data_IF_586732294082
#
_entry.id   IF_586732294082
#
_cell.length_a   1.000
_cell.length_b   1.000
_cell.length_c   1.000
_cell.angle_alpha   90.00
_cell.angle_beta   90.00
_cell.angle_gamma   90.00
#
_symmetry.space_group_name_H-M   'P 1'
#
loop_
_entity.id
_entity.type
_entity.pdbx_description
1 polymer ?
#
# COMPACT_ATOMS: atom_id res chain seq x y z
N UNK A 1 -24.16 -7.37 -19.53
CA UNK A 1 -22.15 -6.75 -19.79
C UNK A 1 -22.36 -6.22 -21.29
N UNK A 2 -22.43 -4.75 -21.15
CA UNK A 2 -21.72 -4.26 -22.51
C UNK A 2 -20.15 -3.97 -22.12
N UNK A 3 -19.67 -5.48 -22.81
CA UNK A 3 -18.01 -5.02 -23.13
C UNK A 3 -18.16 -4.13 -24.21
N UNK A 4 -17.94 -2.92 -23.82
CA UNK A 4 -17.17 -1.83 -24.95
C UNK A 4 -15.63 -3.01 -24.99
N UNK A 5 -15.39 -3.19 -26.36
CA UNK A 5 -14.39 -3.33 -26.12
C UNK A 5 -13.55 -1.96 -26.58
N UNK A 6 -13.06 -1.21 -25.83
CA UNK A 6 -12.43 -0.21 -26.14
C UNK A 6 -10.87 -0.25 -26.75
N UNK A 7 -10.52 -1.38 -27.35
CA UNK A 7 -9.29 -2.16 -27.66
C UNK A 7 -8.26 -2.15 -26.67
N UNK A 8 -8.97 -2.56 -25.49
CA UNK A 8 -7.77 -3.18 -24.39
C UNK A 8 -7.89 -3.43 -22.76
N UNK A 9 -9.78 -2.99 -22.71
CA UNK A 9 -10.51 -3.27 -21.34
C UNK A 9 -11.68 -3.90 -21.17
N UNK A 10 -12.23 -4.60 -20.48
CA UNK A 10 -13.98 -5.26 -20.23
C UNK A 10 -14.29 -4.54 -19.03
N UNK A 11 -15.68 -3.72 -19.61
CA UNK A 11 -16.65 -3.43 -18.63
C UNK A 11 -17.49 -4.15 -17.96
N UNK A 12 -17.50 -4.62 -16.63
CA UNK A 12 -17.95 -5.58 -15.88
C UNK A 12 -18.51 -5.05 -14.79
N UNK A 13 -20.12 -5.80 -14.25
CA UNK A 13 -20.74 -5.11 -12.77
C UNK A 13 -19.81 -6.05 -11.61
N UNK A 14 -19.79 -6.06 -10.61
CA UNK A 14 -19.67 -7.02 -9.66
C UNK A 14 -20.44 -8.29 -9.67
N UNK A 15 -22.03 -8.08 -10.08
CA UNK A 15 -22.77 -9.02 -9.83
C UNK A 15 -22.34 -9.94 -11.32
N UNK A 16 -22.34 -9.47 -12.51
CA UNK A 16 -22.13 -10.23 -13.77
C UNK A 16 -20.60 -11.41 -13.52
N UNK A 17 -19.61 -10.51 -13.05
CA UNK A 17 -18.25 -11.28 -12.51
C UNK A 17 -18.86 -12.37 -11.41
N UNK A 18 -19.72 -12.50 -10.39
CA UNK A 18 -19.88 -13.72 -9.55
C UNK A 18 -21.08 -14.42 -10.26
N UNK A 19 -21.78 -14.14 -11.53
CA UNK A 19 -22.61 -15.38 -12.10
C UNK A 19 -21.22 -16.05 -12.92
N UNK A 20 -20.73 -15.20 -13.67
CA UNK A 20 -19.73 -15.97 -14.81
C UNK A 20 -18.92 -16.64 -13.93
N UNK A 21 -18.51 -16.59 -12.69
CA UNK A 21 -17.75 -17.67 -11.98
C UNK A 21 -18.15 -18.84 -11.52
N UNK A 22 -19.30 -18.33 -11.22
CA UNK A 22 -20.35 -19.92 -11.27
C UNK A 22 -20.63 -20.86 -12.09
N UNK A 23 -21.00 -20.40 -13.17
CA UNK A 23 -21.32 -20.66 -14.76
C UNK A 23 -19.64 -21.73 -15.34
N UNK A 24 -18.70 -21.19 -14.88
CA UNK A 24 -17.51 -21.79 -14.85
C UNK A 24 -17.27 -22.57 -14.05
N UNK A 25 -17.50 -22.45 -13.08
CA UNK A 25 -16.84 -23.66 -12.23
C UNK A 25 -15.24 -23.06 -12.06
N UNK A 26 -15.30 -21.59 -11.93
CA UNK A 26 -13.77 -21.91 -11.26
C UNK A 26 -13.50 -21.75 -9.66
N UNK A 27 -12.10 -22.11 -9.36
CA UNK A 27 -11.66 -22.39 -8.33
C UNK A 27 -11.32 -21.04 -7.36
N UNK A 28 -11.85 -20.66 -6.19
CA UNK A 28 -11.94 -19.76 -5.57
C UNK A 28 -11.06 -19.42 -4.28
N UNK A 29 -10.09 -18.57 -3.58
CA UNK A 29 -9.21 -18.80 -2.77
C UNK A 29 -9.31 -17.64 -1.74
N UNK A 30 -9.21 -17.58 -0.69
CA UNK A 30 -9.39 -16.15 0.27
C UNK A 30 -9.12 -14.49 -0.36
N UNK A 31 -7.68 -14.95 -1.38
CA UNK A 31 -7.70 -13.61 -1.98
C UNK A 31 -8.61 -13.33 -3.17
N UNK A 32 -9.32 -14.42 -3.94
CA UNK A 32 -10.03 -13.80 -4.98
C UNK A 32 -11.12 -12.87 -4.38
N UNK A 33 -11.88 -12.22 -5.53
CA UNK A 33 -12.99 -11.18 -5.37
C UNK A 33 -14.10 -12.04 -5.23
N UNK A 34 -14.56 -12.55 -3.64
CA UNK A 34 -15.67 -12.88 -3.21
C UNK A 34 -15.51 -12.81 -1.77
N UNK A 35 -16.30 -12.15 -1.29
CA UNK A 35 -16.53 -12.51 0.03
C UNK A 35 -18.46 -12.14 0.57
N UNK A 36 -19.48 -12.79 0.25
CA UNK A 36 -20.82 -12.42 0.77
C UNK A 36 -21.71 -12.55 0.04
N UNK A 37 -21.72 -12.80 -1.27
CA UNK A 37 -22.94 -12.67 -1.92
C UNK A 37 -23.10 -13.97 -2.98
N UNK A 38 -24.37 -15.11 -3.00
CA UNK A 38 -24.97 -16.10 -3.50
C UNK A 38 -24.96 -15.30 -4.47
N UNK A 39 -23.97 -15.89 -6.01
CA UNK A 39 -24.43 -16.29 -7.15
C UNK A 39 -26.11 -16.02 -7.83
N UNK A 40 -26.75 -14.71 -7.91
CA UNK A 40 -27.81 -14.79 -8.69
C UNK A 40 -27.75 -15.80 -10.25
N UNK A 41 -28.25 -16.83 -10.92
CA UNK A 41 -27.92 -16.91 -12.19
C UNK A 41 -28.97 -15.77 -13.06
N UNK A 42 -28.30 -15.23 -13.70
CA UNK A 42 -28.81 -14.47 -14.81
C UNK A 42 -29.29 -14.99 -16.35
N UNK A 43 -30.39 -14.99 -17.28
CA UNK A 43 -30.49 -15.56 -18.70
C UNK A 43 -29.68 -15.08 -19.29
N UNK A 44 -29.58 -13.84 -19.04
CA UNK A 44 -28.89 -12.43 -19.84
C UNK A 44 -27.72 -13.18 -20.16
N UNK A 45 -26.87 -13.15 -19.01
CA UNK A 45 -25.71 -13.37 -18.67
C UNK A 45 -25.19 -15.03 -19.98
N UNK A 46 -25.86 -15.31 -19.93
CA UNK A 46 -25.32 -17.30 -20.56
C UNK A 46 -25.52 -16.39 -22.07
N UNK A 47 -26.56 -15.64 -22.78
CA UNK A 47 -26.97 -15.40 -23.78
C UNK A 47 -25.77 -14.38 -24.37
N UNK A 48 -24.93 -13.66 -23.48
CA UNK A 48 -24.16 -12.46 -23.87
C UNK A 48 -22.76 -13.30 -23.89
N UNK A 49 -22.33 -14.29 -23.16
CA UNK A 49 -21.11 -15.45 -22.83
C UNK A 49 -21.28 -16.13 -24.29
N UNK A 50 -22.46 -16.62 -24.72
CA UNK A 50 -22.41 -17.63 -25.81
C UNK A 50 -22.70 -16.52 -27.36
N UNK A 51 -21.93 -15.10 -27.13
CA UNK A 51 -21.40 -14.67 -28.11
C UNK A 51 -20.52 -14.03 -28.79
N UNK A 52 -19.66 -14.30 -27.72
CA UNK A 52 -18.15 -14.18 -27.50
C UNK A 52 -17.47 -15.43 -28.45
N UNK A 53 -16.65 -15.20 -29.49
CA UNK A 53 -15.60 -16.07 -30.06
C UNK A 53 -15.02 -17.18 -28.75
N UNK A 54 -14.21 -18.41 -29.49
CA UNK A 54 -13.73 -19.51 -29.04
C UNK A 54 -12.20 -18.72 -28.27
N UNK A 55 -11.90 -17.74 -28.64
CA UNK A 55 -10.76 -17.26 -28.28
C UNK A 55 -11.08 -16.19 -26.90
N UNK A 56 -11.71 -15.00 -27.08
CA UNK A 56 -12.33 -14.13 -26.47
C UNK A 56 -13.00 -15.00 -24.82
N UNK A 57 -13.87 -16.08 -24.97
CA UNK A 57 -14.29 -16.74 -24.14
C UNK A 57 -12.93 -17.33 -23.24
N UNK A 58 -11.82 -18.21 -23.71
CA UNK A 58 -10.77 -18.38 -23.35
C UNK A 58 -9.90 -17.49 -23.07
N UNK A 59 -9.77 -16.20 -23.18
CA UNK A 59 -9.46 -14.94 -22.70
C UNK A 59 -10.04 -14.51 -21.50
N UNK A 60 -11.18 -14.59 -21.54
CA UNK A 60 -11.83 -13.90 -20.20
C UNK A 60 -11.92 -14.71 -19.36
N UNK A 61 -12.09 -16.34 -19.60
CA UNK A 61 -11.73 -17.26 -18.44
C UNK A 61 -10.23 -17.31 -18.05
N UNK A 62 -9.33 -17.10 -18.41
CA UNK A 62 -8.04 -16.97 -17.93
C UNK A 62 -8.17 -15.53 -17.11
N UNK A 63 -8.63 -14.46 -17.43
CA UNK A 63 -8.32 -13.24 -16.49
C UNK A 63 -9.27 -13.42 -15.02
N UNK A 64 -10.45 -14.13 -15.05
CA UNK A 64 -11.85 -14.87 -13.92
C UNK A 64 -11.03 -15.96 -13.39
N UNK A 65 -10.60 -16.52 -14.17
CA UNK A 65 -9.04 -17.52 -13.17
C UNK A 65 -8.20 -16.74 -12.29
N UNK A 66 -7.77 -16.07 -12.85
CA UNK A 66 -7.03 -14.99 -11.99
C UNK A 66 -7.27 -14.39 -11.31
N UNK A 67 -8.63 -14.00 -11.51
CA UNK A 67 -9.21 -12.75 -10.69
C UNK A 67 -9.56 -13.57 -8.90
N UNK A 68 -10.07 -14.75 -8.69
CA UNK A 68 -10.80 -15.74 -8.09
C UNK A 68 -9.60 -16.63 -7.59
N UNK A 69 -8.68 -16.80 -8.17
CA UNK A 69 -7.77 -17.66 -7.39
C UNK A 69 -6.61 -16.97 -7.86
N UNK A 70 -5.89 -15.49 -7.23
CA UNK A 70 -4.93 -14.96 -7.41
C UNK A 70 -4.01 -15.60 -6.54
N UNK A 71 -2.43 -15.97 -6.54
CA UNK A 71 -1.36 -16.02 -5.75
C UNK A 71 -0.95 -15.20 -5.36
N UNK A 72 -1.14 -13.56 -5.57
CA UNK A 72 -0.74 -12.54 -4.76
C UNK A 72 -1.96 -11.64 -5.77
N UNK A 73 -2.10 -10.37 -4.63
CA UNK A 73 -2.71 -8.94 -5.03
C UNK A 73 -2.14 -7.90 -4.19
N UNK A 74 -2.28 -7.05 -5.17
CA UNK A 74 -1.94 -5.50 -4.57
C UNK A 74 -2.63 -4.63 -4.75
N UNK A 75 -2.62 -4.12 -3.77
CA UNK A 75 -4.01 -3.05 -3.78
C UNK A 75 -3.19 -1.97 -3.98
N UNK A 76 -4.02 -1.21 -4.93
CA UNK A 76 -3.30 0.23 -5.02
C UNK A 76 -4.17 1.48 -4.88
N UNK A 77 -3.91 2.46 -3.98
CA UNK A 77 -4.45 3.88 -3.85
C UNK A 77 -4.16 4.85 -3.51
N UNK A 78 -4.37 6.19 -4.68
CA UNK A 78 -3.38 7.13 -4.79
C UNK A 78 -4.03 8.52 -5.19
N UNK A 79 -3.74 9.23 -4.51
CA UNK A 79 -3.64 10.96 -4.78
C UNK A 79 -2.84 11.77 -5.67
N UNK A 80 -3.69 12.21 -6.95
CA UNK A 80 -2.41 13.48 -7.54
C UNK A 80 -2.75 14.48 -7.01
N UNK A 81 -2.66 15.68 -6.35
CA UNK A 81 -3.01 16.90 -5.62
C UNK A 81 -4.34 16.08 -5.05
N UNK A 82 -5.20 17.01 -4.87
CA UNK A 82 -6.27 17.16 -3.93
C UNK A 82 -7.64 16.93 -4.83
N UNK A 83 -7.54 16.36 -6.39
CA UNK A 83 -8.20 16.00 -7.01
C UNK A 83 -8.47 14.86 -7.60
N UNK A 84 -7.86 14.10 -7.74
CA UNK A 84 -7.84 12.61 -8.45
C UNK A 84 -7.75 11.46 -6.70
N UNK A 85 -8.87 10.78 -6.86
CA UNK A 85 -8.70 9.18 -5.58
C UNK A 85 -9.32 8.24 -6.83
N UNK A 86 -7.90 7.47 -6.61
CA UNK A 86 -8.35 5.77 -7.12
C UNK A 86 -7.98 4.80 -6.57
N UNK A 87 -8.92 4.08 -6.65
CA UNK A 87 -8.67 2.42 -6.27
C UNK A 87 -8.31 1.66 -7.19
N UNK A 88 -7.23 0.78 -7.37
CA UNK A 88 -7.13 -0.54 -8.04
C UNK A 88 -6.80 -1.60 -7.43
N UNK A 89 -6.63 -2.72 -7.97
CA UNK A 89 -6.36 -3.88 -7.53
C UNK A 89 -5.57 -4.50 -8.82
N UNK A 90 -4.26 -5.57 -8.93
CA UNK A 90 -3.98 -5.84 -9.29
C UNK A 90 -3.75 -7.44 -8.99
N UNK A 91 -4.01 -8.91 -9.85
CA UNK A 91 -3.89 -9.96 -9.23
C UNK A 91 -3.35 -10.60 -10.09
N UNK A 92 -2.21 -11.77 -9.45
CA UNK A 92 -1.42 -12.57 -10.03
C UNK A 92 -1.58 -13.68 -10.13
N UNK A 93 -2.03 -14.38 -11.66
CA UNK A 93 -2.25 -15.84 -12.34
C UNK A 93 -1.57 -16.73 -11.41
N UNK A 94 -1.99 -17.73 -10.98
CA UNK A 94 -0.86 -19.02 -10.81
C UNK A 94 -0.41 -19.83 -11.82
N UNK A 95 0.93 -20.57 -11.67
CA UNK A 95 1.78 -21.03 -13.06
C UNK A 95 0.54 -22.15 -13.46
N UNK A 96 0.54 -22.08 -14.94
CA UNK A 96 1.85 -21.81 -16.11
C UNK A 96 1.42 -20.18 -16.25
N UNK A 97 0.13 -19.60 -16.52
CA UNK A 97 0.00 -18.33 -17.17
C UNK A 97 0.30 -17.02 -16.51
N UNK A 98 0.65 -17.01 -15.00
CA UNK A 98 1.23 -16.27 -14.80
C UNK A 98 1.20 -14.64 -14.79
N UNK A 99 -0.73 -14.71 -15.48
CA UNK A 99 -0.93 -13.70 -15.93
C UNK A 99 -1.18 -11.78 -14.82
N UNK A 100 -0.88 -10.98 -15.08
CA UNK A 100 -1.22 -10.03 -13.81
C UNK A 100 -2.57 -9.13 -14.73
N UNK A 101 -3.36 -9.05 -13.71
CA UNK A 101 -5.02 -8.65 -14.02
C UNK A 101 -5.01 -7.78 -13.18
N UNK A 102 -5.50 -6.48 -14.04
CA UNK A 102 -5.72 -5.14 -13.33
C UNK A 102 -7.61 -5.04 -13.06
N UNK A 103 -7.86 -4.65 -12.14
CA UNK A 103 -9.35 -4.49 -11.73
C UNK A 103 -9.26 -2.88 -11.52
N UNK A 104 -10.11 -2.01 -11.77
CA UNK A 104 -10.03 -0.72 -11.55
C UNK A 104 -11.60 -0.04 -11.54
N UNK A 105 -12.06 0.58 -10.56
CA UNK A 105 -13.49 1.28 -10.69
C UNK A 105 -13.60 2.08 -12.09
N UNK A 106 -14.79 1.78 -12.76
CA UNK A 106 -14.46 2.72 -14.13
C UNK A 106 -16.20 3.87 -13.59
N UNK A 107 -16.16 4.88 -13.56
CA UNK A 107 -17.00 5.88 -13.94
C UNK A 107 -17.84 5.81 -12.37
N UNK A 108 -18.94 6.50 -12.06
CA UNK A 108 -19.88 7.07 -10.90
C UNK A 108 -20.88 5.72 -10.66
N UNK A 109 -20.30 4.39 -11.75
CA UNK A 109 -21.40 3.05 -11.94
C UNK A 109 -20.89 2.23 -10.90
N UNK A 110 -21.24 1.38 -10.36
CA UNK A 110 -20.53 -0.08 -9.90
C UNK A 110 -20.02 -0.86 -10.91
N UNK A 111 -19.85 -0.15 -11.60
CA UNK A 111 -18.88 -0.91 -13.32
C UNK A 111 -17.23 -1.00 -13.00
N UNK A 112 -16.97 -2.00 -13.24
CA UNK A 112 -14.70 -2.15 -13.18
C UNK A 112 -15.03 -2.36 -14.46
N UNK A 113 -13.50 -1.85 -14.73
CA UNK A 113 -12.56 -1.90 -15.71
C UNK A 113 -11.58 -3.29 -15.50
N UNK A 114 -11.74 -4.12 -16.18
CA UNK A 114 -11.23 -5.43 -15.96
C UNK A 114 -10.46 -5.30 -17.07
N UNK A 115 -8.56 -5.53 -17.74
CA UNK A 115 -7.85 -5.55 -18.43
C UNK A 115 -6.93 -6.44 -17.94
N UNK A 116 -5.73 -6.80 -18.67
CA UNK A 116 -4.78 -8.16 -18.58
C UNK A 116 -3.69 -6.87 -18.60
N UNK A 117 -2.54 -6.80 -17.96
CA UNK A 117 -1.43 -5.69 -17.43
C UNK A 117 -0.02 -6.49 -17.93
N UNK A 118 1.13 -6.03 -18.08
CA UNK A 118 2.58 -6.50 -17.78
C UNK A 118 2.77 -5.02 -16.35
N UNK A 119 4.02 -5.70 -16.20
CA UNK A 119 4.90 -5.43 -14.69
C UNK A 119 5.19 -4.70 -15.35
N UNK A 120 5.80 -3.83 -16.25
CA UNK A 120 6.26 -2.68 -17.04
C UNK A 120 5.58 -1.70 -17.62
N UNK A 121 3.91 -2.34 -17.65
CA UNK A 121 3.51 -0.83 -17.90
C UNK A 121 2.73 -0.41 -16.39
N UNK A 122 2.61 -1.35 -15.20
CA UNK A 122 2.19 -0.61 -14.22
C UNK A 122 3.34 -0.10 -13.74
N UNK A 123 4.50 -0.62 -13.48
CA UNK A 123 5.89 -0.09 -13.16
C UNK A 123 5.82 1.48 -13.49
N UNK A 124 5.86 1.71 -14.83
CA UNK A 124 5.66 2.98 -15.22
C UNK A 124 4.33 3.65 -14.93
N UNK A 125 3.31 3.03 -14.94
CA UNK A 125 2.73 4.16 -14.53
C UNK A 125 2.75 4.95 -12.99
N UNK A 126 2.50 3.89 -11.98
CA UNK A 126 4.01 4.39 -10.99
C UNK A 126 4.89 5.20 -10.92
N UNK A 127 5.74 5.12 -11.62
CA UNK A 127 6.94 5.83 -11.79
C UNK A 127 6.32 7.25 -12.13
N UNK A 128 5.28 7.71 -13.15
CA UNK A 128 4.74 8.69 -13.15
C UNK A 128 4.03 9.60 -12.41
N UNK A 129 3.14 8.48 -11.71
CA UNK A 129 2.39 9.21 -10.40
C UNK A 129 3.11 9.38 -9.30
N UNK A 130 4.29 8.98 -8.96
CA UNK A 130 5.14 9.84 -8.03
C UNK A 130 6.06 10.68 -8.72
N UNK A 131 6.25 10.80 -9.22
CA UNK A 131 6.90 11.40 -10.40
C UNK A 131 8.80 10.78 -9.91
N UNK A 132 8.73 9.66 -10.28
CA UNK A 132 10.13 9.15 -10.07
C UNK A 132 11.27 9.48 -10.65
N UNK A 133 10.56 10.11 -12.10
CA UNK A 133 11.69 10.05 -13.08
C UNK A 133 12.39 11.44 -12.56
N UNK A 134 12.59 12.45 -11.51
CA UNK A 134 13.23 13.35 -11.07
C UNK A 134 13.32 13.47 -9.66
N UNK A 135 13.80 12.07 -9.17
CA UNK A 135 14.19 11.60 -7.66
C UNK A 135 16.00 12.10 -7.47
N UNK A 136 16.34 12.61 -6.65
CA UNK A 136 17.82 12.48 -6.08
C UNK A 136 18.18 11.03 -6.33
N UNK A 137 19.49 11.17 -5.84
CA UNK A 137 20.28 9.86 -5.97
C UNK A 137 20.38 9.16 -4.21
N UNK A 138 19.54 10.33 -3.46
CA UNK A 138 19.69 9.99 -2.19
C UNK A 138 18.51 9.03 -1.78
N UNK A 139 19.70 7.54 -0.90
CA UNK A 139 18.49 6.79 -0.60
C UNK A 139 18.47 6.81 1.23
N UNK A 140 17.66 6.74 1.60
CA UNK A 140 17.90 6.29 3.16
C UNK A 140 16.88 5.39 4.16
N UNK A 141 17.09 4.62 4.77
CA UNK A 141 16.03 3.21 5.48
C UNK A 141 16.54 4.14 6.79
N UNK A 142 15.73 3.89 7.73
CA UNK A 142 15.43 3.76 9.68
C UNK A 142 14.05 2.91 9.62
N UNK A 143 14.56 1.76 10.74
CA UNK A 143 13.69 1.11 11.06
C UNK A 143 13.31 1.46 12.30
N UNK A 144 12.13 1.24 12.57
CA UNK A 144 10.87 1.76 13.62
C UNK A 144 9.65 0.75 14.45
N UNK A 145 9.33 1.16 15.22
CA UNK A 145 8.03 0.25 15.54
C UNK A 145 6.84 0.86 14.53
N UNK A 146 6.15 -0.16 14.34
CA UNK A 146 5.07 0.60 13.45
C UNK A 146 3.96 1.62 15.15
N UNK A 147 4.25 1.31 15.62
CA UNK A 147 3.51 2.09 16.11
C UNK A 147 4.39 4.07 16.31
N UNK A 148 5.70 3.48 16.30
CA UNK A 148 6.39 5.15 16.48
C UNK A 148 5.93 5.82 14.90
N UNK A 149 6.28 4.69 13.79
CA UNK A 149 5.94 5.35 12.76
C UNK A 149 4.49 6.28 12.88
N UNK A 150 4.05 5.89 12.76
CA UNK A 150 2.45 6.39 13.02
C UNK A 150 2.49 7.62 13.80
N UNK A 151 3.05 7.57 15.00
CA UNK A 151 3.16 8.44 16.12
C UNK A 151 4.30 9.72 15.12
N UNK A 152 5.63 9.59 14.39
CA UNK A 152 6.07 10.12 13.64
C UNK A 152 4.89 10.95 12.76
N UNK A 153 4.30 10.32 12.15
CA UNK A 153 3.26 10.85 10.74
C UNK A 153 1.83 11.51 11.80
N UNK A 154 1.27 11.12 12.62
CA UNK A 154 0.63 12.12 13.50
C UNK A 154 1.78 13.00 13.88
N UNK A 155 2.43 13.13 14.51
CA UNK A 155 3.29 14.83 15.17
C UNK A 155 3.44 15.55 13.40
N UNK A 156 3.39 14.85 12.56
CA UNK A 156 3.99 15.64 11.03
C UNK A 156 2.33 16.60 10.73
N UNK A 157 1.35 15.83 10.84
CA UNK A 157 0.20 15.97 10.53
C UNK A 157 -0.73 17.20 11.68
N UNK A 158 -0.13 17.40 12.74
CA UNK A 158 -0.23 18.18 14.03
C UNK A 158 0.63 19.33 13.51
N UNK A 159 1.80 19.44 13.09
CA UNK A 159 2.35 20.45 12.11
C UNK A 159 2.04 21.35 10.64
N UNK A 160 1.26 20.12 10.16
CA UNK A 160 0.52 20.31 8.81
C UNK A 160 -0.64 21.37 9.30
N UNK A 161 -1.24 21.16 10.08
CA UNK A 161 -2.53 21.71 11.24
C UNK A 161 -2.60 22.87 11.39
N UNK A 162 -1.20 23.40 12.14
CA UNK A 162 -0.95 24.25 13.01
C UNK A 162 -0.46 25.01 11.79
N UNK A 163 0.02 24.93 10.66
CA UNK A 163 0.46 25.29 9.35
C UNK A 163 -1.12 26.11 8.94
N UNK A 164 -1.79 25.15 8.56
CA UNK A 164 -3.09 25.91 7.57
C UNK A 164 -3.98 26.36 8.95
N UNK A 165 -3.73 26.24 10.17
CA UNK A 165 -4.33 27.18 11.08
C UNK A 165 -3.56 28.63 11.07
N UNK A 166 -2.38 28.42 11.10
CA UNK A 166 -1.59 30.02 11.07
C UNK A 166 -1.85 30.94 9.96
N UNK A 167 -2.09 30.06 9.13
CA UNK A 167 -2.42 30.64 7.29
C UNK A 167 -3.69 31.24 7.58
N UNK A 168 -4.92 30.47 8.29
CA UNK A 168 -6.09 31.35 8.59
C UNK A 168 -6.43 32.58 9.30
N UNK A 169 -5.46 32.36 10.65
CA UNK A 169 -5.63 33.23 11.72
C UNK A 169 -4.91 34.18 11.24
N UNK A 170 -3.73 34.13 10.72
CA UNK A 170 -2.31 35.11 10.90
C UNK A 170 -1.65 35.28 11.66
N UNK A 171 -1.43 33.86 12.69
CA UNK A 171 -0.87 33.79 13.55
C UNK A 171 0.36 32.85 13.68
N UNK A 172 1.48 33.68 14.29
CA UNK A 172 2.89 32.38 13.79
C UNK A 172 2.67 31.07 14.32
N UNK A 173 3.29 29.94 13.82
CA UNK A 173 2.93 28.56 14.17
C UNK A 173 3.67 28.37 15.59
N UNK A 174 3.46 28.10 16.58
CA UNK A 174 3.78 27.50 17.70
C UNK A 174 5.06 26.17 17.48
N UNK A 175 6.49 26.52 18.03
CA UNK A 175 7.07 25.09 17.27
C UNK A 175 6.70 23.96 18.61
N UNK A 176 6.71 22.80 17.63
CA UNK A 176 6.32 21.50 18.39
C UNK A 176 5.10 21.08 18.60
N UNK A 177 4.75 19.94 19.60
CA UNK A 177 3.30 19.33 19.83
C UNK A 177 3.83 18.27 20.99
N UNK A 178 2.83 17.96 21.77
CA UNK A 178 3.20 17.00 23.04
C UNK A 178 2.22 16.05 22.68
N UNK A 179 2.35 15.04 23.12
CA UNK A 179 1.71 13.20 23.22
C UNK A 179 0.41 13.03 22.81
N UNK A 180 -0.85 14.59 23.60
CA UNK A 180 -1.71 14.21 23.66
C UNK A 180 -2.64 14.84 22.51
N UNK A 181 -1.37 15.23 21.38
CA UNK A 181 -2.12 16.37 20.35
C UNK A 181 -1.96 15.29 19.30
N UNK A 182 -0.99 14.40 19.28
CA UNK A 182 -0.51 13.02 18.66
C UNK A 182 -1.86 11.91 18.65
N UNK A 183 -1.93 11.68 20.31
CA UNK A 183 -2.97 11.42 20.30
C UNK A 183 -4.34 11.22 19.36
N UNK A 184 -4.90 12.57 20.39
CA UNK A 184 -6.06 13.14 19.13
C UNK A 184 -5.80 13.05 17.91
N UNK A 185 -5.24 13.29 17.36
CA UNK A 185 -5.17 13.36 15.73
C UNK A 185 -5.26 12.01 15.21
N UNK A 186 -4.37 10.94 15.74
CA UNK A 186 -4.51 9.67 15.69
C UNK A 186 -5.89 9.19 15.84
N UNK A 187 -6.64 9.38 16.69
CA UNK A 187 -8.21 9.01 17.05
C UNK A 187 -8.78 9.15 16.09
N UNK A 188 -8.60 10.40 15.58
CA UNK A 188 -9.53 11.52 14.38
C UNK A 188 -9.55 10.69 12.85
N UNK A 189 -7.90 9.88 12.80
CA UNK A 189 -7.17 9.57 11.35
C UNK A 189 -8.46 8.58 10.68
N UNK A 190 -9.72 8.06 11.67
CA UNK A 190 -10.70 6.95 10.85
C UNK A 190 -11.57 8.02 9.89
N UNK A 191 -11.38 9.56 9.95
CA UNK A 191 -11.85 10.66 8.90
C UNK A 191 -11.65 10.36 7.45
N UNK A 192 -12.58 10.57 7.14
CA UNK A 192 -12.68 10.15 4.58
C UNK A 192 -11.75 11.66 4.81
N UNK A 193 -10.71 11.68 4.77
CA UNK A 193 -9.71 13.42 4.13
C UNK A 193 -9.01 12.58 3.39
N UNK A 194 -8.75 12.12 2.14
CA UNK A 194 -7.51 12.01 1.57
C UNK A 194 -6.39 12.99 1.59
N UNK A 195 -6.51 14.62 2.27
CA UNK A 195 -5.89 15.63 2.18
C UNK A 195 -4.74 15.35 3.27
N UNK A 196 -5.02 14.40 4.20
CA UNK A 196 -4.37 13.76 5.22
C UNK A 196 -3.31 12.44 4.68
N UNK A 197 -2.47 12.78 5.26
CA UNK A 197 -1.27 11.45 4.46
C UNK A 197 -2.08 10.29 5.27
N UNK A 198 -2.31 10.34 6.41
CA UNK A 198 -2.68 9.50 7.46
C UNK A 198 -4.18 9.01 7.28
N UNK A 199 -4.68 9.39 7.48
CA UNK A 199 -6.54 9.20 6.64
C UNK A 199 -5.92 8.79 5.55
N UNK A 200 -5.41 9.48 4.29
CA UNK A 200 -5.34 8.36 2.50
C UNK A 200 -4.75 6.71 3.70
N UNK A 201 -4.25 6.46 4.45
CA UNK A 201 -2.96 5.57 4.34
C UNK A 201 -4.07 4.45 5.21
N UNK A 202 -4.78 5.34 6.28
CA UNK A 202 -5.27 4.41 7.17
C UNK A 202 -6.60 3.21 6.76
N UNK A 203 -7.10 3.31 5.63
CA UNK A 203 -7.95 2.66 4.81
C UNK A 203 -7.41 1.25 4.47
N UNK A 204 -6.24 1.74 4.23
CA UNK A 204 -5.23 0.34 3.79
C UNK A 204 -4.29 -0.34 4.38
N UNK A 205 -5.00 0.03 6.19
CA UNK A 205 -3.43 -0.81 7.15
C UNK A 205 -4.21 -1.66 7.50
N UNK A 206 -3.65 -2.94 7.56
CA UNK A 206 -3.95 -3.77 8.14
C UNK A 206 -4.67 -4.30 9.96
N UNK A 207 -4.34 -2.63 10.52
CA UNK A 207 -3.84 -2.36 11.94
C UNK A 207 -5.08 -1.86 12.58
N UNK A 208 -5.54 -1.94 13.61
CA UNK A 208 -6.52 -0.82 14.04
C UNK A 208 -6.00 0.63 14.46
N UNK A 209 -6.43 1.52 13.94
CA UNK A 209 -5.49 2.50 14.51
C UNK A 209 -5.76 3.09 15.89
N UNK A 210 -7.30 2.87 16.48
CA UNK A 210 -7.42 3.03 17.96
C UNK A 210 -6.58 2.06 18.69
N UNK A 211 -5.88 1.08 18.18
CA UNK A 211 -5.45 0.50 19.24
C UNK A 211 -3.88 1.30 19.19
N UNK A 212 -3.47 1.81 18.51
CA UNK A 212 -2.49 2.29 18.32
C UNK A 212 -2.21 3.71 18.45
N UNK A 213 -3.66 4.67 18.32
CA UNK A 213 -3.64 5.91 19.30
C UNK A 213 -3.55 4.99 20.81
N UNK A 214 -3.46 4.87 21.31
CA UNK A 214 -3.10 4.34 22.56
C UNK A 214 -1.96 4.69 23.10
N UNK A 215 -1.26 4.00 22.25
CA UNK A 215 0.02 3.67 22.22
C UNK A 215 0.75 5.05 21.82
N UNK A 216 0.31 6.19 21.68
CA UNK A 216 1.33 7.19 20.88
C UNK A 216 1.78 7.90 21.88
N UNK A 217 1.46 7.89 23.08
CA UNK A 217 2.10 8.70 23.92
C UNK A 217 3.62 7.70 24.32
N UNK A 218 3.48 6.41 24.58
CA UNK A 218 4.40 5.94 24.56
C UNK A 218 5.27 5.64 23.39
N UNK A 219 5.58 6.25 22.56
CA UNK A 219 6.48 6.01 21.02
C UNK A 219 6.97 7.32 20.76
N UNK A 220 6.75 8.30 21.63
CA UNK A 220 7.68 9.47 21.55
C UNK A 220 8.66 9.13 22.15
N UNK A 221 9.41 8.70 23.12
CA UNK A 221 10.80 8.54 23.84
C UNK A 221 11.32 7.92 22.09
N UNK A 222 11.30 6.90 21.28
CA UNK A 222 11.69 6.21 20.57
C UNK A 222 12.42 7.11 19.46
N UNK A 223 10.97 7.99 19.19
CA UNK A 223 11.09 8.82 18.17
C UNK A 223 12.49 9.96 18.29
N UNK A 224 12.72 10.50 19.71
CA UNK A 224 13.86 11.11 20.05
C UNK A 224 14.66 10.40 20.51
N UNK A 225 14.46 9.09 20.42
CA UNK A 225 16.21 7.87 20.28
C UNK A 225 16.29 7.85 18.64
N UNK A 226 15.58 7.61 17.39
CA UNK A 226 15.62 7.35 16.13
C UNK A 226 16.37 8.83 15.58
N UNK A 227 16.03 10.22 16.50
CA UNK A 227 16.42 11.30 16.18
C UNK A 227 15.51 12.30 14.98
N UNK A 228 14.66 11.96 15.00
CA UNK A 228 13.34 12.30 14.27
C UNK A 228 12.98 13.69 15.08
N UNK A 229 12.85 13.83 16.09
CA UNK A 229 12.33 14.60 17.65
C UNK A 229 13.09 14.60 18.29
N UNK A 230 13.03 15.92 19.31
CA UNK A 230 13.74 16.92 20.60
C UNK A 230 12.84 17.11 21.10
N UNK A 231 13.50 16.73 22.77
CA UNK A 231 12.61 17.42 24.20
C UNK A 231 12.18 18.94 23.91
N UNK A 232 11.76 19.48 23.97
CA UNK A 232 11.40 20.91 24.53
C UNK A 232 10.69 21.38 25.81
N UNK A 233 11.00 22.20 25.82
CA UNK A 233 10.40 22.84 27.17
C UNK A 233 8.62 22.27 27.71
N UNK A 234 8.29 22.36 28.94
CA UNK A 234 7.08 22.23 29.51
C UNK A 234 6.10 20.68 29.47
N UNK A 235 7.70 19.47 28.58
CA UNK A 235 6.93 18.36 27.87
C UNK A 235 6.31 18.53 26.90
N UNK A 236 7.02 19.03 25.86
CA UNK A 236 6.53 19.36 24.30
C UNK A 236 7.88 18.61 24.10
N UNK A 237 7.75 18.58 22.64
CA UNK A 237 8.70 17.76 21.57
C UNK A 237 8.56 19.02 20.28
N UNK A 238 9.99 18.80 19.77
CA UNK A 238 10.16 19.68 18.77
C UNK A 238 10.72 18.70 17.46
N UNK A 239 10.50 18.89 16.01
CA UNK A 239 11.11 18.17 15.34
C UNK A 239 12.93 18.45 15.06
N UNK A 240 13.37 17.78 14.75
CA UNK A 240 15.04 17.95 14.49
C UNK A 240 15.10 18.40 13.13
N UNK A 241 16.18 18.74 12.38
CA UNK A 241 16.28 18.94 10.89
C UNK A 241 16.04 18.27 10.35
N UNK A 242 16.20 16.54 10.59
CA UNK A 242 15.44 15.78 9.38
C UNK A 242 13.83 15.45 9.46
N UNK A 243 13.53 16.21 10.68
CA UNK A 243 12.29 15.74 10.78
C UNK A 243 11.32 16.54 10.25
N UNK A 244 11.90 18.29 10.42
CA UNK A 244 11.37 19.50 9.85
C UNK A 244 11.78 19.20 8.23
N UNK A 245 12.46 18.39 7.65
CA UNK A 245 12.76 17.98 6.35
C UNK A 245 11.51 17.17 5.45
N UNK A 246 10.72 16.19 7.05
CA UNK A 246 10.06 15.16 6.22
C UNK A 246 8.58 16.00 6.22
N UNK A 247 8.53 17.06 7.70
CA UNK A 247 7.06 18.08 7.46
C UNK A 247 6.92 18.57 6.34
N UNK A 248 7.93 19.70 6.07
CA UNK A 248 8.02 19.90 4.97
C UNK A 248 7.38 19.41 3.65
N UNK A 249 8.23 18.06 3.52
CA UNK A 249 7.89 17.04 2.18
C UNK A 249 6.20 16.82 2.16
N UNK A 250 5.32 16.51 3.60
CA UNK A 250 4.17 15.96 3.87
C UNK A 250 3.72 17.60 3.38
N UNK A 251 4.25 18.76 3.80
CA UNK A 251 2.91 19.95 3.77
C UNK A 251 2.92 20.03 2.56
N UNK A 252 3.82 20.05 1.43
CA UNK A 252 3.65 20.45 0.07
C UNK A 252 3.94 19.05 -0.82
N UNK A 253 2.92 18.30 -0.14
CA UNK A 253 3.33 16.92 -1.09
C UNK A 253 2.12 16.88 -2.35
N UNK A 254 2.80 16.48 -3.87
CA UNK A 254 2.08 16.61 -4.58
C UNK A 254 1.38 15.10 -4.92
N UNK A 255 1.86 14.10 -4.69
CA UNK A 255 1.13 12.79 -5.01
C UNK A 255 1.60 11.67 -3.53
N UNK A 256 0.39 10.69 -2.97
CA UNK A 256 0.25 9.61 -2.65
C UNK A 256 -0.31 8.37 -2.88
N UNK A 257 0.88 7.63 -2.69
CA UNK A 257 0.68 6.01 -2.90
C UNK A 257 0.46 4.85 -2.26
N UNK A 258 -0.73 4.46 -1.70
CA UNK A 258 -0.67 3.33 -0.83
C UNK A 258 -0.71 2.40 -1.23
N UNK A 259 0.16 1.20 -1.05
CA UNK A 259 0.35 0.05 -1.59
C UNK A 259 0.51 -1.07 -0.54
N UNK A 260 -1.16 -1.94 -0.80
CA UNK A 260 -0.95 -3.28 -0.15
C UNK A 260 -0.89 -4.63 -1.08
N UNK A 261 0.16 -5.18 -0.30
CA UNK A 261 -0.06 -6.75 -0.89
C UNK A 261 0.08 -7.63 0.02
N UNK A 262 -0.70 -8.87 -0.70
CA UNK A 262 -1.27 -9.62 -0.05
C UNK A 262 -0.97 -11.03 -0.75
N UNK A 263 -0.55 -12.13 -0.43
CA UNK A 263 -0.05 -13.30 -0.57
C UNK A 263 -0.67 -14.48 -0.24
N UNK A 264 -0.95 -15.58 -0.70
CA UNK A 264 -1.97 -17.00 -0.11
C UNK A 264 -0.93 -18.48 -0.81
N UNK A 265 -1.33 -19.24 -0.14
CA UNK A 265 -1.11 -20.30 -0.37
C UNK A 265 -1.90 -21.51 -1.19
N UNK A 266 -2.79 -20.48 -1.25
CA UNK A 266 -4.46 -21.01 -1.93
C UNK A 266 -5.38 -21.54 -0.87
N UNK A 267 -4.91 -21.71 0.53
CA UNK A 267 -5.97 -22.10 1.74
C UNK A 267 -5.88 -20.89 2.87
N UNK A 268 -4.67 -19.90 3.22
CA UNK A 268 -4.83 -18.77 3.82
C UNK A 268 -3.56 -18.02 3.66
N UNK A 269 -4.37 -16.54 4.31
CA UNK A 269 -3.30 -15.26 3.69
C UNK A 269 -2.14 -15.11 4.74
N UNK A 270 -1.12 -15.03 4.02
CA UNK A 270 0.29 -15.59 4.57
C UNK A 270 1.10 -14.14 5.39
N UNK A 271 1.21 -13.09 3.90
CA UNK A 271 1.36 -11.81 4.17
C UNK A 271 0.93 -10.59 3.73
N UNK A 272 0.94 -9.45 4.36
CA UNK A 272 0.15 -8.09 4.21
C UNK A 272 1.30 -7.27 5.01
N UNK A 273 1.40 -6.69 3.68
CA UNK A 273 2.46 -5.65 3.55
C UNK A 273 1.85 -4.69 3.32
N UNK A 274 2.03 -3.85 4.26
CA UNK A 274 1.40 -2.24 3.47
C UNK A 274 2.21 -0.78 3.16
N UNK A 275 2.28 -0.34 2.08
CA UNK A 275 3.59 0.77 1.87
C UNK A 275 2.56 2.04 1.58
N UNK A 276 3.39 3.31 2.25
CA UNK A 276 3.10 3.90 1.70
C UNK A 276 4.23 4.99 1.36
N UNK A 277 3.68 5.79 -0.32
CA UNK A 277 4.80 6.64 -0.77
C UNK A 277 4.13 7.99 -0.88
N UNK A 278 4.93 8.77 -0.43
CA UNK A 278 4.49 10.43 -0.53
C UNK A 278 5.70 10.72 -0.83
N UNK A 279 5.16 11.47 -2.42
CA UNK A 279 5.84 12.46 -3.49
C UNK A 279 5.94 14.22 -2.53
N UNK A 280 6.88 14.70 -2.22
CA UNK A 280 7.30 16.28 -1.39
C UNK A 280 7.64 16.67 -3.13
N UNK A 281 7.82 17.86 -2.35
CA UNK A 281 8.64 19.12 -3.18
C UNK A 281 10.28 18.25 -3.90
N UNK A 282 11.21 17.49 -3.12
CA UNK A 282 12.25 17.49 -3.47
C UNK A 282 12.59 15.68 -3.18
N UNK A 283 11.48 14.86 -2.40
CA UNK A 283 12.54 13.64 -2.00
C UNK A 283 10.69 12.54 -2.33
N UNK A 284 10.84 11.65 -2.29
CA UNK A 284 9.97 10.29 -2.37
C UNK A 284 10.25 10.00 -1.13
N UNK A 285 9.18 10.13 0.10
CA UNK A 285 9.46 9.18 0.73
C UNK A 285 8.70 7.95 1.06
N UNK A 286 8.87 6.34 1.60
CA UNK A 286 8.24 5.61 1.89
C UNK A 286 8.27 5.01 2.92
N UNK A 287 6.81 4.86 3.37
CA UNK A 287 6.64 4.21 5.16
C UNK A 287 6.20 3.14 4.60
N UNK A 288 6.41 2.14 5.13
CA UNK A 288 6.46 0.87 5.55
C UNK A 288 5.71 0.08 6.51
N UNK A 289 4.66 -0.91 6.90
CA UNK A 289 4.69 -1.29 8.17
C UNK A 289 4.27 -3.23 7.43
N UNK A 290 4.42 -3.80 8.35
CA UNK A 290 4.32 -5.47 8.47
C UNK A 290 4.69 -5.79 10.25
N UNK A 291 3.14 -6.04 10.24
CA UNK A 291 2.79 -5.88 11.64
C UNK A 291 3.17 -5.15 12.91
N UNK A 292 3.77 -5.49 13.98
CA UNK A 292 4.66 -4.18 14.63
C UNK A 292 5.81 -3.60 14.06
N UNK A 293 6.65 -3.99 13.22
CA UNK A 293 7.74 -3.31 12.54
C UNK A 293 7.28 -2.39 11.38
N UNK A 294 7.81 -1.06 11.36
CA UNK A 294 7.77 -0.20 10.38
C UNK A 294 9.14 0.42 10.01
N UNK A 295 9.01 1.02 8.89
CA UNK A 295 10.37 1.58 8.42
C UNK A 295 9.83 2.84 7.70
N UNK A 296 10.40 4.27 7.71
CA UNK A 296 10.89 5.29 7.10
C UNK A 296 11.93 5.45 6.18
N UNK A 297 11.67 6.19 5.16
CA UNK A 297 13.28 5.65 4.16
C UNK A 297 12.68 7.10 3.01
N UNK A 298 14.16 7.41 2.65
CA UNK A 298 13.93 8.34 1.15
C UNK A 298 14.19 7.41 0.34
N UNK A 299 13.53 7.57 -1.07
CA UNK A 299 13.50 6.42 -2.12
C UNK A 299 14.48 7.66 -3.07
N UNK A 300 15.58 6.88 -3.55
CA UNK A 300 16.25 7.71 -4.69
C UNK A 300 16.10 7.28 -6.26
N UNK A 301 16.98 7.44 -7.25
CA UNK A 301 16.91 7.00 -8.61
C UNK A 301 17.15 5.45 -8.93
N UNK A 302 18.12 5.21 -7.83
CA UNK A 302 18.29 3.62 -7.53
C UNK A 302 17.03 3.21 -7.37
N UNK A 303 17.00 3.25 -5.58
CA UNK A 303 16.29 2.56 -4.83
C UNK A 303 14.84 2.47 -5.40
N UNK A 304 14.11 3.20 -6.88
CA UNK A 304 12.85 3.08 -6.86
C UNK A 304 12.69 2.00 -8.13
N UNK A 305 13.92 1.56 -9.35
CA UNK A 305 13.49 0.33 -9.79
C UNK A 305 14.15 -1.17 -8.77
N UNK A 306 15.02 -1.00 -7.66
CA UNK A 306 14.65 -2.00 -6.84
C UNK A 306 13.53 -2.18 -6.28
N UNK A 307 12.92 -1.59 -5.80
CA UNK A 307 11.45 -1.35 -4.89
C UNK A 307 10.47 -2.13 -6.17
N UNK A 308 10.61 -1.67 -7.30
CA UNK A 308 9.44 -2.04 -8.33
C UNK A 308 9.41 -3.26 -8.42
N UNK A 309 10.84 -3.65 -8.47
CA UNK A 309 11.30 -4.97 -9.27
C UNK A 309 10.69 -5.38 -7.86
N UNK A 310 11.08 -5.71 -6.83
CA UNK A 310 10.53 -6.07 -5.45
C UNK A 310 9.06 -6.51 -5.51
N UNK A 311 8.12 -5.42 -5.37
CA UNK A 311 7.03 -5.29 -5.79
C UNK A 311 6.29 -6.02 -6.83
N UNK A 312 6.93 -6.56 -7.90
CA UNK A 312 6.33 -7.24 -9.00
C UNK A 312 6.62 -8.82 -9.21
N UNK A 313 7.71 -8.82 -7.85
CA UNK A 313 7.82 -10.55 -8.06
C UNK A 313 7.12 -10.96 -7.17
N UNK A 314 5.95 -11.96 -6.95
CA UNK A 314 5.33 -12.63 -6.34
C UNK A 314 6.78 -14.01 -5.78
N UNK A 315 6.12 -13.95 -4.20
CA UNK A 315 7.37 -15.03 -3.56
C UNK A 315 6.57 -16.36 -4.44
N UNK A 316 8.07 -17.07 -4.81
CA UNK A 316 7.49 -18.67 -4.81
C UNK A 316 7.40 -19.44 -4.20
N UNK A 317 6.58 -20.57 -4.57
CA UNK A 317 5.21 -21.16 -3.68
C UNK A 317 6.66 -22.04 -2.58
N UNK A 318 7.79 -22.33 -3.03
CA UNK A 318 8.64 -23.14 -2.55
C UNK A 318 8.69 -22.51 -1.61
N UNK A 319 9.36 -21.07 -1.67
CA UNK A 319 9.94 -20.36 0.09
C UNK A 319 8.60 -20.42 1.22
N UNK A 320 7.79 -20.67 0.18
CA UNK A 320 6.42 -20.04 1.37
C UNK A 320 5.98 -21.37 2.31
N UNK A 321 6.89 -22.38 2.18
CA UNK A 321 6.03 -24.33 2.30
C UNK A 321 7.73 -24.45 3.44
N UNK A 322 8.77 -23.21 3.66
CA UNK A 322 9.95 -23.87 4.30
C UNK A 322 9.25 -23.47 5.46
N UNK A 323 8.58 -21.97 5.65
CA UNK A 323 8.26 -21.47 7.35
C UNK A 323 7.31 -21.40 7.73
N UNK A 324 6.55 -22.15 7.40
CA UNK A 324 5.41 -22.35 8.49
C UNK A 324 5.02 -23.68 9.07
N UNK A 325 6.19 -24.35 9.71
CA UNK A 325 6.66 -24.97 11.13
C UNK A 325 6.39 -24.28 12.71
N UNK A 326 5.31 -23.64 13.26
CA UNK A 326 5.25 -22.95 14.50
C UNK A 326 5.90 -22.98 15.39
N UNK A 327 7.20 -24.00 15.15
CA UNK A 327 7.98 -23.94 16.55
C UNK A 327 9.72 -24.38 15.80
N UNK A 328 10.06 -23.72 15.36
CA UNK A 328 11.45 -22.94 14.55
C UNK A 328 11.52 -21.85 15.53
N UNK A 329 12.49 -21.99 16.54
CA UNK A 329 12.66 -20.92 16.87
C UNK A 329 13.24 -19.96 15.87
N UNK A 330 12.64 -18.75 15.66
CA UNK A 330 13.25 -17.42 14.95
C UNK A 330 14.71 -16.81 15.04
N UNK A 331 15.81 -18.30 14.72
CA UNK A 331 16.89 -17.89 14.63
C UNK A 331 17.45 -16.37 13.62
N UNK A 332 17.38 -14.93 14.90
CA UNK A 332 17.81 -13.61 14.19
C UNK A 332 18.54 -13.89 12.89
N UNK A 333 18.48 -14.02 11.73
CA UNK A 333 19.69 -13.45 10.81
C UNK A 333 19.81 -12.20 11.09
N UNK A 334 21.39 -11.95 10.57
CA UNK A 334 21.72 -10.20 10.96
C UNK A 334 22.25 -10.10 9.56
N UNK A 335 21.67 -8.64 9.23
CA UNK A 335 22.84 -8.50 7.90
C UNK A 335 24.45 -8.16 7.74
N UNK A 336 24.18 -9.13 6.64
CA UNK A 336 26.06 -9.72 6.48
C UNK A 336 26.60 -8.36 6.04
N UNK A 337 26.02 -6.84 5.86
CA UNK A 337 26.48 -6.05 5.36
C UNK A 337 26.78 -4.68 6.70
N UNK A 338 25.40 -4.90 7.80
CA UNK A 338 25.43 -3.97 8.63
C UNK A 338 25.51 -4.37 10.09
N UNK A 339 24.98 -5.96 9.76
CA UNK A 339 24.93 -6.22 11.39
C UNK A 339 23.25 -5.76 12.21
N UNK A 340 22.40 -5.80 11.34
CA UNK A 340 20.99 -5.33 11.79
C UNK A 340 20.09 -7.24 12.01
N UNK A 341 19.33 -7.02 12.48
CA UNK A 341 18.43 -8.35 12.14
C UNK A 341 17.51 -7.89 11.62
N UNK A 342 17.52 -9.14 10.56
CA UNK A 342 16.82 -9.34 8.89
C UNK A 342 15.90 -10.23 9.80
N UNK A 343 14.43 -9.71 9.23
CA UNK A 343 13.22 -10.41 8.93
C UNK A 343 13.14 -11.40 7.92
N UNK A 344 12.67 -12.58 8.27
CA UNK A 344 12.84 -14.12 7.14
C UNK A 344 11.92 -13.44 6.17
N UNK A 345 12.90 -14.34 5.02
CA UNK A 345 12.07 -14.04 3.88
C UNK A 345 12.72 -12.53 2.59
N UNK A 346 13.11 -11.69 3.33
CA UNK A 346 13.46 -10.19 3.28
C UNK A 346 14.11 -10.03 2.53
N UNK A 347 14.52 -9.41 1.11
CA UNK A 347 14.81 -9.78 -0.26
C UNK A 347 16.36 -8.24 0.53
N UNK A 348 16.27 -7.74 1.13
CA UNK A 348 17.18 -6.57 1.44
C UNK A 348 16.76 -6.51 3.16
N UNK A 349 17.63 -5.52 3.22
CA UNK A 349 18.34 -5.39 5.04
C UNK A 349 17.09 -3.71 4.85
N UNK A 350 16.53 -4.23 6.12
CA UNK A 350 15.77 -3.28 6.56
C UNK A 350 16.37 -1.96 7.15
N UNK A 351 17.33 -2.13 7.39
CA UNK A 351 18.07 -1.15 8.08
C UNK A 351 19.17 -0.66 6.85
N UNK A 352 19.89 -1.45 6.06
CA UNK A 352 20.67 -0.14 5.34
C UNK A 352 20.63 -0.61 3.37
N UNK A 353 19.27 -1.18 3.14
CA UNK A 353 18.74 -1.09 1.72
C UNK A 353 19.54 -2.38 0.85
N UNK A 354 20.54 -2.72 1.39
CA UNK A 354 21.80 -3.55 0.66
C UNK A 354 20.76 -5.52 0.35
N UNK A 355 21.25 -5.32 -0.40
CA UNK A 355 20.15 -7.29 -1.02
C UNK A 355 20.90 -7.97 0.49
N UNK A 356 19.70 -8.98 0.78
CA UNK A 356 20.54 -9.91 1.37
C UNK A 356 21.04 -11.13 0.96
#
# INVERSE_FOLDING_TARGET
>A
MRLMDDGNGWLVTYTDLQALVGKLGLAVNPLGVTAGQVPRPSDSLEQEWSQYSAGEQEMLRSILTTLYNPRQIMQLSWTIGDVVFQYSTLFWGVAPSNELVWLTRAGEGKQYQLQTVTAEEVSRLLTDLVGAASLSDDNSNQSLSAAALLGLLGASEVMKQRYHQSMLTHQTIEPGFNGEQVHSFLAESSQVDARWVLCFWEKTLPIDMTVLAKQAKDVLPQLVQAGWIQAATDGNFQFTEAGLLLVEEILNEKAKLAITIANTDGEEILIEETILLVRGPQSLWLFSINGDQGGIGRVGNSGWPALTEVLFRPPLQNEVEVNSDPKVDKQLRFCPQCGAGIVIGGQFCSSCGKAL
#
